data_IF_551794183502
#
_entry.id   IF_551794183502
#
_cell.length_a   1.000
_cell.length_b   1.000
_cell.length_c   1.000
_cell.angle_alpha   90.00
_cell.angle_beta   90.00
_cell.angle_gamma   90.00
#
_symmetry.space_group_name_H-M   'P 1'
#
loop_
_entity.id
_entity.type
_entity.pdbx_description
1 polymer ?
#
# COMPACT_ATOMS: atom_id res chain seq x y z
N UNK A 1 -19.55 37.05 12.63
CA UNK A 1 -19.63 36.13 13.10
C UNK A 1 -20.12 35.40 14.63
N UNK A 2 -20.90 35.12 15.22
CA UNK A 2 -20.69 35.01 16.57
C UNK A 2 -20.13 34.62 16.97
N UNK A 3 -19.31 34.60 17.45
CA UNK A 3 -17.72 33.57 18.25
C UNK A 3 -18.74 32.67 18.72
N UNK A 4 -19.90 32.97 19.80
CA UNK A 4 -20.19 31.94 20.61
C UNK A 4 -20.68 30.63 20.35
N UNK A 5 -21.13 30.18 18.89
CA UNK A 5 -21.92 29.46 18.33
C UNK A 5 -20.54 28.81 17.06
N UNK A 6 -19.47 29.04 17.39
CA UNK A 6 -18.51 28.46 16.69
C UNK A 6 -18.07 27.24 17.47
N UNK A 7 -17.82 25.99 16.63
CA UNK A 7 -17.15 24.67 17.19
C UNK A 7 -15.80 24.77 17.24
N UNK A 8 -15.11 25.76 17.13
CA UNK A 8 -13.44 25.47 16.74
C UNK A 8 -13.17 25.57 18.41
N UNK A 9 -13.04 24.63 19.11
CA UNK A 9 -11.83 24.72 20.25
C UNK A 9 -12.88 23.91 21.37
N UNK A 10 -13.93 23.59 21.12
CA UNK A 10 -15.00 22.63 21.89
C UNK A 10 -14.48 21.52 22.06
N UNK A 11 -14.86 20.64 22.99
CA UNK A 11 -14.76 19.15 23.27
C UNK A 11 -15.64 18.64 22.34
N UNK A 12 -16.35 18.26 21.57
CA UNK A 12 -17.12 17.83 20.86
C UNK A 12 -17.26 16.37 20.54
N UNK A 13 -17.96 15.54 20.96
CA UNK A 13 -18.16 14.32 20.47
C UNK A 13 -18.18 13.75 18.88
N UNK A 14 -17.40 12.62 18.86
CA UNK A 14 -17.27 12.46 17.39
C UNK A 14 -19.19 12.30 17.43
N UNK A 15 -19.70 12.67 16.13
CA UNK A 15 -20.97 12.23 15.48
C UNK A 15 -21.43 10.64 15.22
N UNK A 16 -19.95 10.40 14.85
CA UNK A 16 -20.36 8.54 14.44
C UNK A 16 -19.56 7.47 15.47
N UNK A 17 -19.18 8.22 16.78
CA UNK A 17 -18.32 7.57 18.17
C UNK A 17 -19.31 6.23 18.60
N UNK A 18 -21.01 6.84 18.94
CA UNK A 18 -21.70 5.68 19.47
C UNK A 18 -21.76 4.41 18.53
N UNK A 19 -22.20 4.57 17.40
CA UNK A 19 -22.02 3.19 16.62
C UNK A 19 -20.92 2.39 16.60
N UNK A 20 -19.41 3.23 16.69
CA UNK A 20 -18.30 2.62 16.64
C UNK A 20 -17.91 1.91 18.11
N UNK A 21 -18.01 2.42 19.21
CA UNK A 21 -18.21 1.82 20.62
C UNK A 21 -19.23 0.84 20.88
N UNK A 22 -20.41 0.55 20.00
CA UNK A 22 -21.40 -0.25 20.65
C UNK A 22 -21.58 -1.12 19.44
N UNK A 23 -20.68 -1.80 18.33
CA UNK A 23 -20.35 -2.27 17.82
C UNK A 23 -21.37 -2.61 16.66
N UNK A 24 -22.25 -1.42 16.14
CA UNK A 24 -22.98 -1.01 15.08
C UNK A 24 -22.86 -0.48 13.89
N UNK A 25 -21.10 0.08 13.87
CA UNK A 25 -20.33 0.64 12.46
C UNK A 25 -20.30 -0.75 11.97
N UNK A 26 -20.89 -0.58 10.14
CA UNK A 26 -20.25 -1.59 9.17
C UNK A 26 -19.07 -1.77 8.26
N UNK A 27 -18.38 -2.14 8.74
CA UNK A 27 -16.99 -2.05 8.20
C UNK A 27 -17.12 -2.53 6.64
N UNK A 28 -15.84 -2.51 5.80
CA UNK A 28 -16.32 -3.19 4.30
C UNK A 28 -16.46 -4.35 4.37
N UNK A 29 -15.66 -5.06 4.90
CA UNK A 29 -15.70 -6.84 4.85
C UNK A 29 -17.24 -7.17 5.71
N UNK A 30 -18.02 -6.58 6.22
CA UNK A 30 -19.18 -6.34 6.63
C UNK A 30 -20.55 -6.70 6.07
N UNK A 31 -20.50 -6.06 4.78
CA UNK A 31 -21.55 -5.23 4.00
C UNK A 31 -22.14 -6.30 3.16
N UNK A 32 -23.61 -6.54 3.30
CA UNK A 32 -24.61 -7.98 3.22
C UNK A 32 -24.82 -7.94 1.49
N UNK A 33 -24.67 -8.78 1.02
CA UNK A 33 -24.75 -8.64 -0.39
C UNK A 33 -25.45 -10.24 -0.74
N UNK A 34 -26.65 -9.97 -1.42
CA UNK A 34 -27.15 -11.54 -1.85
C UNK A 34 -26.15 -12.28 -2.60
N UNK A 35 -25.96 -13.40 -2.83
CA UNK A 35 -25.34 -14.20 -3.78
C UNK A 35 -23.93 -14.17 -3.48
N UNK A 36 -23.11 -13.54 -2.27
CA UNK A 36 -21.85 -13.47 -2.26
C UNK A 36 -21.25 -14.82 -2.42
N UNK A 37 -20.22 -14.54 -3.06
CA UNK A 37 -19.32 -15.65 -3.42
C UNK A 37 -17.31 -14.84 -2.32
N UNK A 38 -17.04 -15.82 -2.31
CA UNK A 38 -15.74 -15.68 -1.47
C UNK A 38 -14.37 -16.39 -1.56
N UNK A 39 -13.17 -15.31 -2.38
CA UNK A 39 -12.15 -15.18 -2.19
C UNK A 39 -11.34 -15.50 -1.70
N UNK A 40 -10.02 -16.58 -2.40
CA UNK A 40 -8.77 -16.55 -0.98
C UNK A 40 -7.73 -16.61 -1.60
N UNK A 41 -6.96 -15.50 -1.57
CA UNK A 41 -5.55 -15.15 -2.06
C UNK A 41 -4.38 -16.47 -2.27
N UNK A 42 -4.05 -16.88 -3.19
CA UNK A 42 -2.59 -17.95 -3.35
C UNK A 42 -1.52 -16.83 -3.44
N UNK A 43 -0.43 -16.86 -2.22
CA UNK A 43 0.64 -16.01 -2.09
C UNK A 43 1.98 -16.18 -2.64
N UNK A 44 2.86 -16.03 -3.02
CA UNK A 44 4.23 -16.51 -3.33
C UNK A 44 4.97 -16.83 -2.39
N UNK A 45 5.40 -17.55 -2.29
CA UNK A 45 6.74 -18.62 -1.24
C UNK A 45 7.91 -17.77 -1.61
N UNK A 46 8.05 -17.35 -2.61
CA UNK A 46 9.45 -16.64 -3.28
C UNK A 46 9.57 -15.12 -3.24
N UNK A 47 10.45 -14.80 -2.97
CA UNK A 47 10.74 -13.52 -3.39
C UNK A 47 10.90 -12.77 -4.42
N UNK A 48 11.55 -13.40 -5.19
CA UNK A 48 12.03 -13.80 -6.96
C UNK A 48 11.94 -14.40 -7.81
N UNK A 49 11.70 -14.54 -8.59
CA UNK A 49 11.42 -15.42 -9.88
C UNK A 49 10.48 -15.50 -11.05
N UNK A 50 10.48 -16.52 -11.04
CA UNK A 50 8.92 -16.97 -12.84
C UNK A 50 8.21 -18.03 -12.20
N UNK A 51 7.11 -18.19 -12.29
CA UNK A 51 6.19 -18.95 -12.05
C UNK A 51 6.35 -19.80 -13.17
N UNK A 52 6.69 -21.48 -13.11
CA UNK A 52 6.24 -22.21 -14.04
C UNK A 52 5.53 -22.66 -14.42
N UNK A 53 4.45 -23.11 -13.30
CA UNK A 53 3.51 -24.11 -13.15
C UNK A 53 2.46 -23.63 -12.09
N UNK A 54 1.29 -23.35 -12.35
CA UNK A 54 -0.06 -23.70 -11.72
C UNK A 54 -0.77 -24.81 -11.53
N UNK A 55 -0.89 -25.68 -10.40
CA UNK A 55 -1.54 -27.06 -10.51
C UNK A 55 -2.72 -26.33 -9.41
N UNK A 56 -4.07 -26.17 -10.55
CA UNK A 56 -5.28 -25.87 -9.62
C UNK A 56 -6.08 -27.05 -9.41
N UNK A 57 -5.47 -28.14 -10.17
CA UNK A 57 -6.51 -29.27 -10.38
C UNK A 57 -7.12 -29.59 -9.28
N UNK A 58 -6.60 -30.11 -8.37
CA UNK A 58 -7.11 -29.85 -6.56
C UNK A 58 -8.40 -28.89 -5.84
N UNK A 59 -8.09 -27.99 -5.99
CA UNK A 59 -9.31 -26.95 -5.81
C UNK A 59 -10.42 -26.56 -6.33
N UNK A 60 -9.61 -26.81 -7.57
CA UNK A 60 -10.98 -26.70 -8.69
C UNK A 60 -12.01 -28.02 -8.64
N UNK A 61 -11.46 -29.30 -8.26
CA UNK A 61 -12.42 -30.62 -8.22
C UNK A 61 -12.92 -30.15 -6.80
N UNK A 62 -13.12 -29.30 -6.11
CA UNK A 62 -13.89 -28.88 -4.71
C UNK A 62 -15.39 -28.80 -5.16
N UNK A 63 -16.15 -29.33 -4.94
CA UNK A 63 -17.57 -28.85 -4.68
C UNK A 63 -17.65 -27.69 -4.01
N UNK A 64 -18.18 -26.49 -4.82
CA UNK A 64 -18.26 -25.36 -4.75
C UNK A 64 -17.54 -24.31 -4.75
N UNK A 65 -16.47 -24.70 -5.64
CA UNK A 65 -15.55 -23.67 -6.28
C UNK A 65 -16.25 -23.57 -7.10
N UNK A 66 -16.05 -21.64 -7.71
CA UNK A 66 -16.72 -21.33 -8.76
C UNK A 66 -15.09 -21.34 -10.18
N UNK A 67 -14.01 -20.78 -9.59
CA UNK A 67 -13.08 -20.17 -10.46
C UNK A 67 -11.84 -20.24 -9.35
N UNK A 68 -10.59 -20.51 -10.22
CA UNK A 68 -9.45 -20.14 -9.64
C UNK A 68 -8.87 -19.33 -11.09
N UNK A 69 -8.73 -18.01 -10.34
CA UNK A 69 -7.92 -17.05 -11.20
C UNK A 69 -6.56 -17.08 -11.00
N UNK A 70 -6.22 -16.61 -12.39
CA UNK A 70 -4.30 -16.40 -12.31
C UNK A 70 -3.94 -15.71 -13.47
N UNK A 71 -2.97 -15.07 -13.95
CA UNK A 71 -2.55 -14.66 -14.78
C UNK A 71 -2.99 -15.25 -15.96
N UNK A 72 -3.46 -16.40 -15.99
CA UNK A 72 -3.72 -17.44 -17.21
C UNK A 72 -4.87 -17.00 -17.89
N UNK A 73 -5.58 -17.20 -16.84
CA UNK A 73 -6.95 -16.97 -17.09
C UNK A 73 -8.12 -15.96 -16.40
N UNK A 74 -7.07 -14.45 -15.88
CA UNK A 74 -7.78 -13.40 -16.03
C UNK A 74 -8.71 -12.63 -17.25
N UNK A 75 -9.46 -11.54 -16.92
CA UNK A 75 -9.94 -11.01 -17.82
C UNK A 75 -8.77 -9.94 -18.16
N UNK A 76 -8.84 -9.37 -19.83
CA UNK A 76 -8.50 -8.47 -19.89
C UNK A 76 -8.42 -7.06 -19.09
N UNK A 77 -7.84 -6.47 -18.87
CA UNK A 77 -7.81 -5.20 -17.84
C UNK A 77 -7.39 -3.84 -19.26
N UNK A 78 -8.13 -3.23 -19.70
CA UNK A 78 -8.13 -2.51 -20.81
C UNK A 78 -7.14 -0.96 -20.22
N UNK A 79 -7.00 -0.76 -19.45
CA UNK A 79 -5.58 -0.05 -19.23
C UNK A 79 -4.78 -0.62 -17.76
N UNK A 80 -4.26 -1.42 -17.66
CA UNK A 80 -3.76 -1.76 -16.68
C UNK A 80 -2.09 -1.53 -16.21
N UNK A 81 -1.56 -1.08 -17.22
CA UNK A 81 -0.52 0.13 -17.29
C UNK A 81 -0.42 1.12 -16.56
N UNK A 82 -1.40 2.14 -16.44
CA UNK A 82 -1.89 2.89 -15.82
C UNK A 82 -1.80 3.04 -14.34
N UNK A 83 -0.69 4.11 -13.61
CA UNK A 83 -0.65 4.36 -12.28
C UNK A 83 -1.49 4.64 -11.57
N UNK A 84 -1.03 4.06 -10.61
CA UNK A 84 -2.41 4.96 -9.58
C UNK A 84 -1.78 6.27 -9.46
N UNK A 85 -3.13 7.42 -9.32
CA UNK A 85 -2.11 9.11 -9.11
C UNK A 85 -3.49 9.13 -7.77
N UNK A 86 -2.89 10.33 -7.17
CA UNK A 86 -3.79 11.08 -6.00
C UNK A 86 -2.99 12.12 -6.18
N UNK A 87 -3.35 13.23 -5.59
CA UNK A 87 -3.39 14.36 -5.39
C UNK A 87 -2.11 15.25 -4.42
N UNK A 88 -1.66 14.06 -3.41
CA UNK A 88 -0.82 14.17 -2.20
C UNK A 88 0.67 13.16 -2.21
N UNK A 89 0.44 11.89 -2.96
CA UNK A 89 1.28 10.85 -2.90
C UNK A 89 1.91 11.37 -4.18
N UNK A 90 3.28 10.55 -3.76
CA UNK A 90 3.81 10.64 -5.05
C UNK A 90 3.53 9.36 -6.41
N UNK A 91 3.83 9.64 -7.30
CA UNK A 91 3.46 8.77 -8.76
C UNK A 91 3.73 7.82 -8.55
N UNK A 92 2.73 6.55 -8.62
CA UNK A 92 3.63 5.49 -8.39
C UNK A 92 3.82 4.15 -9.70
N UNK A 93 4.68 3.42 -9.55
CA UNK A 93 4.57 1.80 -10.47
C UNK A 93 2.95 1.63 -10.92
N UNK A 94 2.81 1.19 -11.91
CA UNK A 94 1.21 0.47 -12.16
C UNK A 94 1.52 -0.87 -11.10
N UNK A 95 0.05 -0.92 -10.77
CA UNK A 95 -0.36 -1.92 -10.01
C UNK A 95 -1.02 -3.07 -10.23
N UNK A 96 -0.20 -4.01 -11.01
CA UNK A 96 -1.18 -5.41 -11.83
C UNK A 96 -1.07 -6.53 -10.91
N UNK A 97 -1.72 -6.74 -10.10
CA UNK A 97 -1.72 -8.36 -9.81
C UNK A 97 -2.29 -9.60 -10.98
N UNK A 98 -1.71 -10.53 -10.68
CA UNK A 98 -1.81 -11.22 -11.88
C UNK A 98 -1.20 -11.01 -13.23
N UNK A 99 -0.67 -9.79 -13.31
CA UNK A 99 -0.23 -9.49 -14.51
C UNK A 99 0.52 -10.39 -15.90
N UNK A 100 1.22 -11.21 -15.24
CA UNK A 100 2.36 -12.38 -15.95
C UNK A 100 2.68 -13.03 -15.20
N UNK A 101 3.96 -13.84 -15.61
CA UNK A 101 4.25 -15.19 -15.07
C UNK A 101 5.62 -14.41 -14.06
N UNK A 102 5.57 -13.37 -13.84
CA UNK A 102 6.71 -12.94 -12.66
C UNK A 102 6.64 -12.72 -11.09
N UNK A 103 7.58 -13.21 -10.55
CA UNK A 103 7.11 -12.93 -8.93
C UNK A 103 8.19 -11.88 -8.18
N UNK A 104 7.95 -10.47 -8.06
CA UNK A 104 8.75 -9.57 -7.59
C UNK A 104 8.96 -9.28 -6.36
N UNK A 105 7.90 -10.22 -5.61
CA UNK A 105 8.18 -9.54 -3.69
C UNK A 105 7.61 -10.90 -3.56
N UNK A 106 7.80 -11.15 -2.09
CA UNK A 106 7.52 -12.08 -1.42
C UNK A 106 5.95 -11.89 -0.67
N UNK A 107 5.03 -12.92 -1.26
CA UNK A 107 3.80 -12.53 -0.60
C UNK A 107 2.94 -12.68 -1.97
N UNK A 108 3.51 -12.07 -2.75
CA UNK A 108 3.02 -11.29 -4.18
C UNK A 108 1.50 -12.71 -4.86
N UNK A 109 0.29 -12.03 -4.91
CA UNK A 109 -0.55 -12.61 -5.39
C UNK A 109 -0.28 -13.58 -6.52
N UNK A 110 -0.69 -14.77 -6.63
CA UNK A 110 -0.99 -15.65 -7.73
C UNK A 110 -1.50 -16.29 -7.89
N UNK A 111 -2.90 -16.05 -7.59
CA UNK A 111 -4.14 -16.68 -7.93
C UNK A 111 -5.20 -16.42 -6.65
N UNK A 112 -6.41 -16.42 -7.23
CA UNK A 112 -7.70 -16.08 -5.95
C UNK A 112 -8.41 -17.56 -6.28
N UNK A 113 -8.38 -18.09 -5.64
CA UNK A 113 -9.74 -19.22 -5.69
C UNK A 113 -10.64 -18.90 -5.04
N UNK A 114 -11.76 -18.84 -5.66
CA UNK A 114 -13.39 -18.05 -5.62
C UNK A 114 -14.19 -18.95 -5.46
N UNK A 115 -15.33 -19.39 -4.17
CA UNK A 115 -16.12 -20.31 -4.03
C UNK A 115 -17.14 -19.56 -2.91
N UNK A 116 -17.94 -20.64 -3.15
CA UNK A 116 -19.46 -20.40 -2.33
C UNK A 116 -18.97 -19.93 -0.59
N UNK A 117 -18.33 -20.30 0.18
CA UNK A 117 -18.21 -19.95 0.94
C UNK A 117 -16.61 -19.59 1.78
N UNK A 118 -16.31 -18.53 2.30
CA UNK A 118 -14.83 -18.45 2.81
C UNK A 118 -13.84 -19.71 3.26
N UNK A 119 -14.42 -20.41 4.10
CA UNK A 119 -13.83 -21.74 4.60
C UNK A 119 -13.41 -22.49 3.38
N UNK A 120 -14.59 -22.52 2.05
CA UNK A 120 -13.98 -23.85 0.93
C UNK A 120 -13.34 -23.01 -0.01
N UNK A 121 -13.60 -21.48 0.36
CA UNK A 121 -12.47 -20.96 -0.41
C UNK A 121 -10.83 -20.88 -0.29
N UNK A 122 -10.55 -20.53 1.05
CA UNK A 122 -9.82 -20.74 2.09
C UNK A 122 -8.95 -22.40 1.79
N UNK A 123 -10.09 -23.33 1.67
CA UNK A 123 -9.78 -24.61 1.89
C UNK A 123 -8.49 -25.36 -0.22
N UNK A 124 -9.74 -24.26 -0.73
CA UNK A 124 -9.01 -24.68 -2.40
C UNK A 124 -7.77 -23.76 -2.25
N UNK A 125 -7.68 -22.56 -1.66
CA UNK A 125 -6.46 -21.75 -1.53
C UNK A 125 -4.87 -22.62 -1.12
N UNK A 126 -5.32 -23.27 -0.03
CA UNK A 126 -4.32 -24.21 0.33
C UNK A 126 -4.01 -25.50 -0.22
N UNK A 127 -4.76 -25.54 -1.50
CA UNK A 127 -4.50 -27.24 -2.57
C UNK A 127 -4.50 -26.24 -3.70
N UNK A 128 -3.62 -25.61 -4.02
CA UNK A 128 -2.73 -24.55 -5.73
C UNK A 128 -1.99 -24.70 -5.34
N UNK A 129 -0.80 -25.46 -6.08
CA UNK A 129 0.50 -25.82 -6.07
C UNK A 129 1.22 -24.83 -7.19
N UNK A 130 2.04 -24.39 -6.65
CA UNK A 130 2.71 -23.26 -7.44
C UNK A 130 4.37 -23.90 -7.49
N UNK A 131 4.77 -23.60 -8.53
CA UNK A 131 6.43 -24.78 -9.15
C UNK A 131 6.95 -22.91 -9.97
N UNK A 132 8.27 -22.37 -9.12
CA UNK A 132 9.12 -21.61 -9.73
C UNK A 132 10.37 -21.74 -10.65
N UNK A 133 10.94 -21.00 -11.04
CA UNK A 133 12.06 -21.01 -11.32
C UNK A 133 12.67 -19.52 -10.51
N UNK A 134 13.57 -19.85 -9.54
CA UNK A 134 13.81 -18.81 -7.92
C UNK A 134 15.01 -18.21 -8.87
N UNK A 135 14.47 -17.07 -8.63
CA UNK A 135 16.32 -16.00 -8.75
C UNK A 135 16.84 -15.19 -7.90
N UNK A 136 17.79 -14.84 -7.69
CA UNK A 136 18.76 -14.31 -6.29
C UNK A 136 18.18 -12.52 -6.01
N UNK A 137 17.80 -12.55 -4.92
CA UNK A 137 17.06 -11.55 -4.58
C UNK A 137 17.84 -10.79 -3.29
N UNK A 138 17.35 -9.48 -2.96
CA UNK A 138 17.89 -8.81 -2.21
C UNK A 138 17.64 -8.30 -1.63
N UNK A 139 17.45 -8.23 0.24
CA UNK A 139 16.16 -7.39 0.75
C UNK A 139 16.80 -7.07 2.04
N UNK A 140 18.00 -6.50 2.31
CA UNK A 140 18.63 -6.68 3.24
C UNK A 140 19.36 -4.95 3.04
N UNK A 141 18.62 -4.27 3.54
CA UNK A 141 19.23 -2.37 2.78
C UNK A 141 20.91 -2.60 3.80
N UNK A 142 20.89 -3.19 4.70
CA UNK A 142 22.38 -2.61 4.90
C UNK A 142 23.62 -3.85 4.29
N UNK A 143 23.63 -4.55 3.76
CA UNK A 143 24.02 -5.42 3.02
C UNK A 143 24.01 -4.91 1.59
N UNK A 144 23.54 -3.84 1.20
CA UNK A 144 23.04 -3.67 -0.21
C UNK A 144 23.75 -1.63 0.02
N UNK A 145 23.70 -1.32 0.99
CA UNK A 145 24.01 0.42 1.48
C UNK A 145 24.97 0.47 0.35
N UNK A 146 26.10 0.30 0.14
CA UNK A 146 27.29 0.47 -0.64
C UNK A 146 26.64 0.66 -2.34
N UNK A 147 25.38 0.10 -2.89
CA UNK A 147 24.80 0.16 -3.93
C UNK A 147 24.08 1.22 -3.94
N UNK A 148 23.35 1.85 -3.17
CA UNK A 148 22.83 3.11 -3.17
C UNK A 148 23.37 4.14 -4.04
N UNK A 149 22.16 4.19 -5.16
CA UNK A 149 22.09 5.54 -5.84
C UNK A 149 21.18 6.91 -5.55
N UNK A 150 21.59 7.54 -6.35
CA UNK A 150 20.72 8.64 -6.13
C UNK A 150 19.24 8.86 -6.47
N UNK A 151 18.52 9.55 -5.21
CA UNK A 151 16.85 9.28 -5.65
C UNK A 151 16.86 10.22 -6.47
N UNK A 152 15.55 10.03 -7.37
CA UNK A 152 15.11 10.85 -8.41
C UNK A 152 14.64 11.71 -7.92
N UNK A 153 14.54 12.22 -6.56
CA UNK A 153 13.69 13.38 -6.40
C UNK A 153 14.69 14.23 -6.44
N UNK A 154 13.90 15.71 -6.43
CA UNK A 154 14.79 17.00 -6.41
C UNK A 154 14.97 17.10 -4.62
N UNK A 155 16.13 17.03 -4.44
CA UNK A 155 16.88 17.68 -3.37
C UNK A 155 16.69 19.38 -2.57
N UNK A 156 16.79 19.67 -1.64
CA UNK A 156 16.81 20.69 -1.46
C UNK A 156 18.10 22.08 -1.60
N UNK A 157 18.14 23.28 -2.01
CA UNK A 157 19.87 23.28 -2.55
C UNK A 157 20.31 24.09 -1.17
N UNK A 158 21.43 23.43 -1.38
CA UNK A 158 22.46 24.05 0.03
C UNK A 158 22.12 25.44 -0.19
N UNK A 159 22.64 25.76 1.19
CA UNK A 159 22.82 26.93 1.89
C UNK A 159 23.66 27.17 2.56
N UNK A 160 24.44 28.53 2.54
CA UNK A 160 25.57 29.05 3.23
C UNK A 160 26.96 27.91 2.73
N UNK A 161 27.65 28.01 3.92
CA UNK A 161 28.57 26.94 3.92
C UNK A 161 28.91 26.07 5.01
N UNK A 162 28.32 25.47 5.02
CA UNK A 162 28.28 24.82 5.92
C UNK A 162 29.46 23.83 6.89
N UNK A 163 30.78 23.56 6.00
CA UNK A 163 31.90 23.17 6.31
C UNK A 163 32.75 24.18 7.55
N UNK A 164 32.52 25.15 7.15
CA UNK A 164 33.20 26.52 7.85
C UNK A 164 32.11 26.47 9.11
N UNK A 165 31.06 26.45 9.14
CA UNK A 165 30.17 26.44 10.22
C UNK A 165 30.35 25.71 10.80
N UNK A 166 30.21 24.56 10.24
CA UNK A 166 30.35 23.08 11.28
C UNK A 166 31.45 23.07 12.12
N UNK A 167 32.82 23.57 11.83
CA UNK A 167 34.23 23.55 12.15
C UNK A 167 34.09 24.78 13.28
N UNK A 168 33.70 25.79 12.88
CA UNK A 168 34.07 26.93 13.84
C UNK A 168 33.00 26.96 14.85
N UNK A 169 31.69 25.96 15.36
CA UNK A 169 30.59 25.60 16.44
C UNK A 169 30.93 25.50 17.49
N UNK A 170 30.43 25.87 18.68
CA UNK A 170 30.56 25.66 20.22
C UNK A 170 30.47 24.50 20.36
N UNK A 171 29.22 23.72 19.88
CA UNK A 171 28.53 22.43 19.80
C UNK A 171 28.55 21.78 18.68
N UNK A 172 28.80 20.12 18.52
CA UNK A 172 28.85 19.51 17.37
C UNK A 172 27.96 18.27 17.80
N UNK A 173 27.20 17.46 16.60
CA UNK A 173 26.65 16.08 16.63
C UNK A 173 26.87 15.55 15.62
N UNK A 174 27.88 14.66 14.94
CA UNK A 174 27.71 13.47 14.03
C UNK A 174 27.34 12.44 14.56
N UNK A 175 26.02 11.83 14.24
CA UNK A 175 25.74 10.81 14.80
C UNK A 175 24.94 10.04 13.21
N UNK A 176 24.67 8.83 13.53
CA UNK A 176 23.72 7.93 12.41
C UNK A 176 22.67 7.42 13.29
N UNK A 177 21.95 7.48 12.37
CA UNK A 177 20.19 7.02 12.97
C UNK A 177 19.67 5.88 12.04
N UNK A 178 19.20 4.82 12.36
CA UNK A 178 18.41 3.94 11.55
C UNK A 178 16.84 3.29 11.84
N UNK A 179 16.47 3.66 11.11
CA UNK A 179 14.97 3.08 11.61
C UNK A 179 14.53 1.81 10.50
N UNK A 180 13.69 0.89 11.51
CA UNK A 180 13.65 -0.42 11.12
C UNK A 180 12.45 -0.60 10.00
N UNK A 181 12.17 -1.24 8.98
CA UNK A 181 10.63 -2.07 8.11
C UNK A 181 9.69 -1.72 9.30
N UNK A 182 8.39 -0.78 9.27
CA UNK A 182 7.85 -0.76 10.18
C UNK A 182 6.25 -1.30 9.04
N UNK A 183 5.69 -2.34 9.76
CA UNK A 183 4.61 -2.75 8.62
C UNK A 183 3.32 -1.72 9.44
N UNK A 184 2.12 -1.49 8.95
CA UNK A 184 1.02 -0.57 9.08
C UNK A 184 0.18 -1.09 9.91
N UNK A 185 0.07 -2.73 9.61
CA UNK A 185 -0.94 -3.86 10.13
C UNK A 185 -2.18 -3.02 11.31
N UNK A 186 -3.21 -2.43 10.66
CA UNK A 186 -4.45 -1.72 11.34
C UNK A 186 -4.90 -2.91 11.26
N UNK A 187 -5.66 -2.69 12.57
CA UNK A 187 -7.19 -3.43 13.39
C UNK A 187 -8.29 -4.32 12.04
N UNK A 188 -8.25 -3.55 11.26
CA UNK A 188 -9.20 -4.27 10.37
C UNK A 188 -8.38 -4.42 9.39
N UNK A 189 -8.66 -5.75 8.85
CA UNK A 189 -7.98 -6.45 7.82
C UNK A 189 -8.17 -5.82 6.10
N UNK A 190 -7.33 -5.51 5.39
CA UNK A 190 -8.06 -5.05 3.60
C UNK A 190 -9.25 -5.83 3.37
N UNK A 191 -9.99 -5.35 2.81
CA UNK A 191 -10.83 -6.57 2.52
C UNK A 191 -11.88 -5.50 1.75
N UNK A 192 -12.49 -6.25 0.41
CA UNK A 192 -13.38 -5.27 -0.53
C UNK A 192 -14.52 -6.61 -0.81
N UNK A 193 -15.39 -5.83 -0.82
CA UNK A 193 -16.51 -6.79 -1.43
C UNK A 193 -17.32 -5.95 -2.78
N UNK A 194 -17.13 -6.44 -3.75
CA UNK A 194 -17.63 -5.79 -5.28
C UNK A 194 -19.16 -6.82 -5.69
N UNK A 195 -20.06 -5.94 -5.10
CA UNK A 195 -21.33 -6.41 -5.71
C UNK A 195 -21.84 -6.21 -7.18
N UNK A 196 -21.83 -7.20 -8.17
CA UNK A 196 -21.90 -7.48 -9.37
C UNK A 196 -23.72 -6.58 -9.40
N UNK A 197 -24.09 -6.00 -10.06
CA UNK A 197 -25.53 -5.39 -10.53
C UNK A 197 -25.71 -5.90 -11.80
N UNK A 198 -26.93 -6.23 -11.93
CA UNK A 198 -27.96 -6.67 -13.01
C UNK A 198 -27.24 -5.80 -14.13
N UNK A 199 -27.36 -4.49 -14.12
CA UNK A 199 -26.19 -3.97 -15.25
C UNK A 199 -25.17 -4.04 -15.40
N UNK A 200 -24.46 -5.08 -14.64
CA UNK A 200 -22.86 -4.74 -15.34
C UNK A 200 -22.13 -3.69 -14.29
N UNK A 201 -23.00 -2.84 -13.24
CA UNK A 201 -21.89 -1.96 -12.58
C UNK A 201 -22.13 -2.35 -11.63
N UNK A 202 -20.73 -1.76 -10.92
CA UNK A 202 -20.33 -2.34 -9.51
C UNK A 202 -20.50 -1.48 -8.39
N UNK A 203 -21.01 -1.84 -6.98
CA UNK A 203 -21.20 -1.36 -5.70
C UNK A 203 -20.05 -1.83 -5.34
N UNK A 204 -19.11 -1.25 -5.04
CA UNK A 204 -17.96 -2.04 -4.07
C UNK A 204 -17.70 -1.10 -2.59
N UNK A 205 -17.53 -2.29 -1.79
CA UNK A 205 -17.46 -1.96 -0.67
C UNK A 205 -15.50 -1.85 -0.16
N UNK A 206 -15.38 -1.41 -0.10
CA UNK A 206 -13.60 -1.08 0.15
C UNK A 206 -13.26 -0.34 1.08
N UNK A 207 -12.16 -1.09 2.07
CA UNK A 207 -11.24 -0.73 2.99
C UNK A 207 -10.21 0.58 2.40
N UNK A 208 -11.14 1.72 2.33
CA UNK A 208 -10.03 2.37 1.78
C UNK A 208 -10.13 3.60 2.17
N UNK A 209 -9.33 4.92 2.29
CA UNK A 209 -8.82 5.93 2.75
C UNK A 209 -8.76 7.17 1.89
N UNK A 210 -9.68 6.68 0.62
CA UNK A 210 -10.13 7.95 -0.46
C UNK A 210 -10.79 7.04 -1.37
N UNK A 211 -11.94 7.29 -1.10
CA UNK A 211 -13.23 6.38 -2.03
C UNK A 211 -13.17 6.93 -3.88
N UNK A 212 -13.28 8.33 -3.44
CA UNK A 212 -13.04 9.42 -4.74
C UNK A 212 -12.05 8.46 -5.77
N UNK A 213 -10.35 8.68 -5.31
CA UNK A 213 -9.55 8.56 -5.90
C UNK A 213 -9.70 6.74 -6.26
N UNK A 214 -10.10 5.86 -5.24
CA UNK A 214 -9.76 4.56 -5.14
C UNK A 214 -11.24 4.05 -6.60
N UNK A 215 -12.35 5.22 -6.47
CA UNK A 215 -13.49 4.58 -7.96
C UNK A 215 -12.85 5.23 -9.06
N UNK A 216 -11.69 6.55 -8.80
CA UNK A 216 -11.27 7.05 -10.56
C UNK A 216 -10.62 5.81 -11.08
N UNK A 217 -9.63 5.75 -10.03
CA UNK A 217 -8.17 4.69 -10.90
C UNK A 217 -9.40 3.32 -11.08
N UNK A 218 -10.25 2.33 -10.42
CA UNK A 218 -10.94 1.14 -11.16
C UNK A 218 -11.70 1.69 -12.48
N UNK A 219 -12.52 2.67 -12.01
CA UNK A 219 -13.20 3.47 -13.82
C UNK A 219 -12.14 3.41 -14.98
N UNK A 220 -10.78 3.74 -14.41
CA UNK A 220 -9.41 3.85 -15.54
C UNK A 220 -9.12 2.80 -16.13
N UNK A 221 -8.77 2.25 -15.01
CA UNK A 221 -8.13 0.75 -15.28
C UNK A 221 -9.21 -0.28 -15.93
N UNK A 222 -10.03 -0.31 -15.35
CA UNK A 222 -11.58 -1.53 -16.33
C UNK A 222 -12.23 -0.77 -17.24
N UNK A 223 -11.61 0.39 -17.69
CA UNK A 223 -12.89 0.85 -18.59
C UNK A 223 -14.11 0.95 -18.17
N UNK A 224 -14.32 1.37 -17.04
CA UNK A 224 -15.76 1.54 -16.50
C UNK A 224 -16.31 2.90 -15.92
N UNK A 225 -16.04 3.71 -16.30
CA UNK A 225 -16.32 5.56 -16.30
C UNK A 225 -17.64 5.59 -16.49
N UNK A 226 -18.38 5.79 -14.88
CA UNK A 226 -19.76 5.96 -14.37
C UNK A 226 -20.12 4.63 -14.09
N UNK A 227 -19.88 3.40 -13.83
CA UNK A 227 -20.18 2.57 -13.66
C UNK A 227 -19.61 1.69 -12.42
N UNK A 228 -18.77 2.49 -11.64
CA UNK A 228 -18.32 2.01 -10.71
C UNK A 228 -18.29 3.23 -9.46
N UNK A 229 -18.87 2.47 -7.75
CA UNK A 229 -19.53 3.13 -7.03
C UNK A 229 -18.76 2.61 -6.04
N UNK A 230 -17.35 3.60 -5.07
CA UNK A 230 -17.13 2.71 -4.07
C UNK A 230 -17.45 3.35 -2.79
N UNK A 231 -17.31 2.32 -1.42
CA UNK A 231 -18.24 3.36 -0.24
C UNK A 231 -17.15 2.64 0.85
N UNK A 232 -17.23 3.57 1.83
CA UNK A 232 -15.75 3.29 3.01
C UNK A 232 -16.63 3.86 3.98
N UNK A 233 -17.51 3.50 4.68
CA UNK A 233 -18.39 4.23 5.89
C UNK A 233 -17.80 4.38 6.88
N UNK A 234 -17.03 3.23 7.39
CA UNK A 234 -16.18 3.24 8.73
C UNK A 234 -14.43 2.37 7.98
N UNK A 235 -13.65 3.15 8.81
CA UNK A 235 -12.35 2.60 8.60
C UNK A 235 -11.78 2.39 9.73
N UNK A 236 -11.36 0.95 10.26
CA UNK A 236 -10.72 0.15 11.18
C UNK A 236 -9.61 0.44 11.44
N UNK A 237 -8.92 1.70 11.07
CA UNK A 237 -7.33 2.08 10.86
C UNK A 237 -6.42 1.56 9.83
N UNK A 238 -5.73 2.71 9.41
CA UNK A 238 -5.12 2.03 7.88
C UNK A 238 -3.68 3.22 8.33
N UNK A 239 -3.46 3.69 8.91
CA UNK A 239 -2.41 4.46 9.02
C UNK A 239 -1.72 4.81 7.91
N UNK A 240 -2.15 5.49 6.42
CA UNK A 240 -1.36 5.39 5.41
C UNK A 240 -1.95 4.27 4.28
N UNK A 241 -1.75 3.20 4.96
CA UNK A 241 -2.10 1.79 3.95
C UNK A 241 -3.64 1.59 3.15
N UNK A 242 -3.82 2.46 3.09
CA UNK A 242 -5.24 2.35 2.41
C UNK A 242 -5.59 3.79 2.22
N UNK A 243 -4.57 4.64 1.27
CA UNK A 243 -4.41 5.25 0.62
C UNK A 243 -4.24 5.56 -0.99
N UNK A 244 -3.61 4.30 -1.45
CA UNK A 244 -3.92 3.57 -2.39
C UNK A 244 -4.74 2.21 -2.33
N UNK A 245 -4.92 1.51 -3.79
CA UNK A 245 -5.52 0.52 -3.62
C UNK A 245 -4.77 -1.04 -3.07
N UNK A 246 -5.19 -1.75 -2.42
CA UNK A 246 -4.49 -2.80 -1.45
C UNK A 246 -4.78 -3.76 -3.25
N UNK A 247 -4.36 -4.72 -2.93
CA UNK A 247 -3.86 -6.22 -4.67
C UNK A 247 -5.45 -7.01 -4.19
N UNK A 248 -6.02 -7.30 -2.92
CA UNK A 248 -7.60 -7.43 -2.76
C UNK A 248 -8.57 -6.99 -3.81
N UNK A 249 -8.69 -5.52 -4.25
CA UNK A 249 -9.54 -5.11 -4.70
C UNK A 249 -9.38 -5.38 -6.15
N UNK A 250 -8.46 -5.59 -7.43
CA UNK A 250 -8.46 -5.79 -8.08
C UNK A 250 -8.84 -6.79 -8.21
N UNK A 251 -8.47 -7.56 -7.60
CA UNK A 251 -8.85 -9.29 -7.69
C UNK A 251 -10.22 -9.30 -7.43
N UNK A 252 -10.65 -8.63 -7.18
CA UNK A 252 -12.06 -9.11 -6.30
C UNK A 252 -13.20 -8.42 -7.80
N UNK A 253 -12.62 -7.42 -8.30
CA UNK A 253 -13.17 -6.86 -9.31
C UNK A 253 -13.15 -7.75 -10.73
N UNK A 254 -11.35 -8.57 -10.84
CA UNK A 254 -11.31 -9.24 -12.11
C UNK A 254 -12.49 -10.65 -11.63
N UNK A 255 -12.46 -10.58 -10.49
CA UNK A 255 -13.72 -12.17 -10.20
C UNK A 255 -15.25 -11.69 -10.52
N UNK A 256 -15.54 -10.60 -10.58
CA UNK A 256 -17.06 -10.13 -10.31
C UNK A 256 -16.97 -10.15 -11.76
N UNK A 257 -15.94 -9.70 -12.19
CA UNK A 257 -16.38 -9.21 -14.02
C UNK A 257 -16.05 -11.04 -14.60
N UNK A 258 -15.44 -11.46 -14.36
CA UNK A 258 -15.62 -13.00 -15.09
C UNK A 258 -16.51 -13.81 -14.40
N UNK A 259 -16.88 -14.11 -13.00
CA UNK A 259 -18.23 -14.74 -12.56
C UNK A 259 -19.55 -13.80 -13.04
N UNK A 260 -19.72 -12.65 -13.22
CA UNK A 260 -20.83 -11.88 -13.32
C UNK A 260 -21.49 -11.75 -11.99
N UNK A 261 -20.95 -12.35 -10.80
CA UNK A 261 -21.80 -12.43 -9.28
C UNK A 261 -20.68 -11.49 -8.30
N UNK A 262 -20.73 -11.56 -7.74
CA UNK A 262 -20.61 -10.98 -5.98
C UNK A 262 -19.45 -11.33 -5.31
N UNK A 263 -18.57 -10.82 -5.22
CA UNK A 263 -17.41 -11.40 -4.72
C UNK A 263 -16.51 -10.67 -3.08
N UNK A 264 -15.96 -11.36 -2.59
CA UNK A 264 -15.61 -10.82 -1.39
C UNK A 264 -14.23 -11.34 -1.16
N UNK A 265 -13.08 -10.63 -0.89
CA UNK A 265 -11.83 -11.21 -0.85
C UNK A 265 -11.29 -10.36 0.40
N UNK A 266 -11.07 -11.01 1.39
CA UNK A 266 -10.05 -10.36 2.38
C UNK A 266 -8.62 -11.06 3.13
N UNK A 267 -7.94 -10.11 3.05
CA UNK A 267 -6.57 -10.67 3.42
C UNK A 267 -6.72 -10.97 4.36
N UNK A 268 -5.70 -12.15 4.55
CA UNK A 268 -5.37 -12.68 6.19
C UNK A 268 -4.67 -11.63 6.59
N UNK A 269 -4.60 -11.50 8.22
CA UNK A 269 -3.45 -11.03 8.80
C UNK A 269 -2.13 -10.83 8.03
N UNK A 270 -1.61 -11.98 8.02
CA UNK A 270 -0.36 -12.29 7.43
C UNK A 270 -0.13 -11.63 6.04
N UNK A 271 -0.93 -11.87 5.45
CA UNK A 271 -1.30 -11.44 3.90
C UNK A 271 -0.55 -9.68 3.90
N UNK A 272 -1.53 -9.45 5.12
CA UNK A 272 -1.03 -7.64 5.02
C UNK A 272 0.13 -7.21 5.20
N UNK A 273 1.24 -8.29 5.46
CA UNK A 273 2.64 -7.95 5.84
C UNK A 273 3.21 -8.10 4.64
N UNK A 274 2.75 -8.15 3.60
CA UNK A 274 3.20 -8.49 1.95
C UNK A 274 3.23 -7.75 1.28
N UNK A 275 2.37 -6.41 1.57
CA UNK A 275 2.24 -5.18 0.65
C UNK A 275 2.65 -4.15 0.79
N UNK A 276 3.29 -3.07 0.96
CA UNK A 276 3.26 -2.52 1.32
C UNK A 276 3.59 -2.14 2.50
N UNK A 277 4.94 -0.85 3.15
CA UNK A 277 5.24 -0.91 4.80
C UNK A 277 6.24 0.52 4.28
N UNK A 278 6.38 1.04 5.57
CA UNK A 278 7.36 1.88 5.59
C UNK A 278 8.71 1.45 5.78
N UNK A 279 9.74 1.99 4.24
CA UNK A 279 11.15 1.37 4.25
C UNK A 279 12.03 1.55 5.95
N UNK A 280 12.60 1.17 5.57
CA UNK A 280 14.36 1.25 6.04
C UNK A 280 14.99 2.26 5.90
N UNK A 281 15.69 3.14 6.79
CA UNK A 281 16.53 3.71 5.96
C UNK A 281 17.47 3.75 7.53
N UNK A 282 18.99 4.41 6.96
CA UNK A 282 19.84 5.05 7.39
C UNK A 282 20.21 6.40 6.98
N UNK A 283 20.23 7.14 8.55
CA UNK A 283 20.11 8.79 8.35
C UNK A 283 21.50 9.15 8.83
N UNK A 284 22.23 10.32 8.81
CA UNK A 284 23.59 10.85 9.03
C UNK A 284 23.36 12.30 9.14
N UNK A 285 23.50 12.48 10.22
CA UNK A 285 22.77 13.81 10.78
C UNK A 285 24.06 14.44 11.61
N UNK A 286 24.48 15.90 10.72
CA UNK A 286 25.73 16.27 11.68
C UNK A 286 24.67 17.33 11.98
N UNK A 287 24.70 18.49 13.04
CA UNK A 287 24.85 19.44 13.68
C UNK A 287 25.44 20.07 14.21
N UNK A 288 25.24 21.41 14.26
CA UNK A 288 26.24 22.71 14.76
C UNK A 288 25.39 23.39 15.71
N UNK A 289 25.77 23.98 16.68
CA UNK A 289 25.31 25.18 17.36
C UNK A 289 25.76 25.86 18.08
N UNK A 290 25.59 27.22 18.21
CA UNK A 290 26.41 27.99 19.51
C UNK A 290 26.15 27.69 20.85
N UNK A 291 27.04 28.56 22.09
CA UNK A 291 26.75 27.97 23.21
C UNK A 291 25.67 27.98 24.06
N UNK A 292 24.46 28.57 23.01
CA UNK A 292 23.61 28.84 23.76
C UNK A 292 22.18 27.69 23.25
N UNK A 293 23.02 26.74 22.34
CA UNK A 293 21.70 25.45 21.72
C UNK A 293 21.13 26.25 20.28
N UNK A 294 21.31 27.71 20.24
CA UNK A 294 20.89 27.38 18.70
C UNK A 294 21.49 26.91 17.67
N UNK A 295 20.48 26.53 16.49
CA UNK A 295 21.17 25.64 15.70
C UNK A 295 22.48 26.60 14.24
N UNK A 296 22.96 25.97 13.74
CA UNK A 296 23.92 26.91 12.99
C UNK A 296 24.39 26.09 11.49
N UNK A 297 24.32 24.86 11.93
CA UNK A 297 24.36 24.20 10.34
C UNK A 297 23.24 22.77 10.55
N UNK A 298 23.10 22.74 9.33
CA UNK A 298 22.55 21.22 9.32
C UNK A 298 23.11 20.66 8.27
N UNK A 299 23.27 19.33 8.62
CA UNK A 299 23.88 18.13 6.86
C UNK A 299 23.07 16.68 7.54
N UNK A 300 22.40 16.86 7.05
CA UNK A 300 21.13 15.73 6.81
C UNK A 300 21.44 14.89 5.05
N UNK A 301 21.82 12.92 5.72
CA UNK A 301 22.09 12.33 4.08
C UNK A 301 21.66 11.40 4.70
N UNK A 302 20.38 10.48 3.88
CA UNK A 302 19.69 9.77 4.31
C UNK A 302 20.24 8.62 3.04
N UNK A 303 19.58 7.50 3.43
CA UNK A 303 19.60 6.50 2.06
C UNK A 303 17.87 5.47 2.85
N UNK A 304 17.70 5.24 2.07
CA UNK A 304 16.02 4.38 2.01
C UNK A 304 16.24 3.47 1.39
N UNK A 305 15.14 2.44 1.80
CA UNK A 305 15.53 1.56 0.93
C UNK A 305 13.70 1.26 -0.10
N UNK A 306 14.02 1.25 -1.17
CA UNK A 306 13.03 0.80 -2.62
C UNK A 306 13.42 -0.68 -3.40
N UNK A 307 12.64 -0.78 -4.26
CA UNK A 307 12.33 -2.05 -4.94
C UNK A 307 12.98 -2.07 -5.67
N UNK A 308 13.26 -3.41 -6.75
CA UNK A 308 13.55 -2.72 -8.24
C UNK A 308 12.51 -2.74 -9.08
N UNK A 309 11.23 -2.22 -8.94
CA UNK A 309 10.44 -2.33 -10.07
C UNK A 309 9.79 -1.22 -9.81
N UNK A 310 9.94 -0.10 -8.90
CA UNK A 310 9.26 0.44 -7.95
C UNK A 310 9.79 1.79 -7.46
N UNK A 311 10.18 2.84 -8.16
CA UNK A 311 11.10 4.12 -8.17
C UNK A 311 10.51 5.12 -6.93
N UNK A 312 9.55 4.00 -5.75
CA UNK A 312 9.43 4.90 -4.37
C UNK A 312 10.31 5.25 -3.68
N UNK A 313 10.35 7.43 -3.57
CA UNK A 313 11.41 7.67 -2.84
C UNK A 313 10.85 8.47 -1.29
N UNK A 314 11.20 8.16 -0.57
CA UNK A 314 10.49 8.73 0.31
C UNK A 314 11.27 9.93 0.87
N UNK A 315 10.16 11.33 1.48
CA UNK A 315 10.73 12.56 1.74
C UNK A 315 11.62 12.80 3.03
N UNK A 316 12.84 12.27 2.84
CA UNK A 316 13.57 11.72 4.16
C UNK A 316 14.16 13.40 4.43
N UNK A 317 14.85 13.91 3.77
CA UNK A 317 15.81 14.93 4.02
C UNK A 317 15.27 16.56 3.81
N UNK A 318 14.06 16.22 2.75
CA UNK A 318 13.46 17.67 2.70
C UNK A 318 12.93 18.46 3.49
N UNK A 319 12.23 17.44 4.58
CA UNK A 319 12.02 18.58 5.97
C UNK A 319 12.65 19.24 6.71
N UNK A 320 14.07 18.57 6.80
CA UNK A 320 15.11 19.13 7.34
C UNK A 320 15.22 20.65 7.14
N UNK A 321 15.76 20.88 5.80
CA UNK A 321 15.58 22.04 4.69
C UNK A 321 14.89 22.85 5.56
N UNK A 322 13.10 22.84 5.05
CA UNK A 322 12.39 23.17 5.18
C UNK A 322 11.41 23.52 6.51
N UNK A 323 11.98 22.84 7.78
CA UNK A 323 11.49 22.89 8.81
C UNK A 323 12.29 23.81 9.52
N UNK A 324 13.84 24.11 9.55
CA UNK A 324 14.58 24.85 10.36
C UNK A 324 14.65 25.58 9.73
N UNK A 325 15.04 26.97 10.42
CA UNK A 325 16.01 28.34 10.06
C UNK A 325 17.53 28.00 10.55
N UNK A 326 17.88 27.69 9.37
CA UNK A 326 19.49 27.50 9.30
C UNK A 326 20.04 27.97 8.33
N UNK A 327 21.06 28.80 8.79
CA UNK A 327 21.87 29.56 7.58
C UNK A 327 22.56 28.27 6.59
N UNK A 328 22.62 27.61 7.26
CA UNK A 328 23.86 26.10 6.08
C UNK A 328 23.06 25.27 6.45
N UNK A 329 22.63 24.54 5.53
CA UNK A 329 22.22 23.02 5.15
C UNK A 329 22.52 22.64 4.06
N UNK A 330 22.37 21.75 3.94
CA UNK A 330 22.97 20.57 3.17
C UNK A 330 22.21 18.86 3.28
N UNK A 331 21.80 19.04 1.93
CA UNK A 331 20.98 17.49 1.97
C UNK A 331 21.81 17.09 1.16
N UNK A 332 21.53 15.66 1.24
CA UNK A 332 22.27 14.09 0.18
C UNK A 332 21.41 13.48 0.76
N UNK A 333 21.05 12.78 -0.23
CA UNK A 333 19.96 11.60 0.19
C UNK A 333 20.72 10.49 -1.28
#
# INVERSE_FOLDING_TARGET
MNSANSPLGKPLDRVDGPLKVTGKACYAAEAEVPGLLYGAVVSSSIARGRITRIDAVAAEALSGVRLVLTHQNRPPVASYDEPYEDDDAADGSPFRPLYNDRVLYSGQPLALVVAETQALARHGASLVRVEYEVEAHQTDLQAAREQAHEAPAELPEPRGDFDSAFAAAAKRIDCEYGTPVEHHNPMEPHASIVQYQPGGELLIHDKTQGVQNCQRYLEQVFDMEGKIRVLAPFVGGAFGSGLRPQYQLPLAVMAALKLKASVRVELTRQQMFTFGYRPRTFQQLKLAADGEGRLRAIEHKAIGQTSRFEDFTEHEVEWSGMLYACXXXXXXX
#
